data_IF_755591359151
#
_entry.id   IF_755591359151
#
_cell.length_a   1.000
_cell.length_b   1.000
_cell.length_c   1.000
_cell.angle_alpha   90.00
_cell.angle_beta   90.00
_cell.angle_gamma   90.00
#
_symmetry.space_group_name_H-M   'P 1'
#
loop_
_entity.id
_entity.type
_entity.pdbx_description
1 polymer ?
#
# COMPACT_ATOMS: atom_id res chain seq x y z
N UNK A 1 -20.32 -19.53 -3.36
CA UNK A 1 -21.20 -21.03 -2.84
C UNK A 1 -19.87 -21.54 -1.54
N UNK A 2 -21.42 -21.18 -0.61
CA UNK A 2 -21.63 -21.27 0.64
C UNK A 2 -21.24 -23.05 0.79
N UNK A 3 -20.74 -23.79 1.51
CA UNK A 3 -20.67 -25.03 1.06
C UNK A 3 -21.77 -25.36 2.31
N UNK A 4 -22.63 -26.26 2.29
CA UNK A 4 -24.06 -26.71 2.87
C UNK A 4 -23.35 -27.36 4.02
N UNK A 5 -21.92 -27.64 4.22
CA UNK A 5 -21.23 -28.21 5.42
C UNK A 5 -21.35 -27.45 6.63
N UNK A 6 -21.48 -27.07 7.44
CA UNK A 6 -21.07 -26.23 8.44
C UNK A 6 -20.44 -25.96 9.46
N UNK A 7 -19.14 -26.54 8.83
CA UNK A 7 -18.25 -26.10 9.83
C UNK A 7 -17.32 -24.89 9.08
N UNK A 8 -16.93 -24.40 9.36
CA UNK A 8 -16.17 -22.72 8.81
C UNK A 8 -14.50 -23.43 9.31
N UNK A 9 -13.99 -23.59 8.02
CA UNK A 9 -13.03 -23.78 7.58
C UNK A 9 -12.03 -22.48 7.78
N UNK A 10 -10.98 -22.66 9.45
CA UNK A 10 -10.40 -21.29 10.07
C UNK A 10 -9.22 -21.58 8.53
N UNK A 11 -8.65 -20.31 8.59
CA UNK A 11 -8.04 -19.74 7.39
C UNK A 11 -6.41 -19.33 8.53
N UNK A 12 -5.31 -19.95 8.06
CA UNK A 12 -4.20 -20.00 8.43
C UNK A 12 -3.30 -19.26 7.46
N UNK A 13 -2.52 -18.37 7.91
CA UNK A 13 -1.13 -18.34 7.36
C UNK A 13 0.15 -18.39 8.28
N UNK A 14 1.10 -18.59 7.26
CA UNK A 14 2.68 -19.03 8.17
C UNK A 14 3.78 -18.63 7.64
N UNK A 15 4.30 -17.90 8.21
CA UNK A 15 5.62 -17.38 8.46
C UNK A 15 6.68 -17.92 9.14
N UNK A 16 7.63 -18.38 7.91
CA UNK A 16 9.04 -19.03 8.36
C UNK A 16 9.86 -17.87 8.28
N UNK A 17 10.53 -17.68 9.50
CA UNK A 17 11.71 -17.23 9.41
C UNK A 17 12.98 -17.87 9.35
N UNK A 18 14.06 -16.82 9.05
CA UNK A 18 15.60 -17.26 8.47
C UNK A 18 16.12 -18.47 9.67
N UNK A 19 16.02 -17.99 10.70
CA UNK A 19 16.15 -18.52 11.98
C UNK A 19 15.27 -20.18 12.32
N UNK A 20 14.63 -20.19 11.34
CA UNK A 20 13.74 -21.43 11.34
C UNK A 20 12.53 -21.10 12.39
N UNK A 21 12.31 -20.50 12.93
CA UNK A 21 10.95 -19.62 14.00
C UNK A 21 9.94 -19.45 12.62
N UNK A 22 8.60 -20.14 13.43
CA UNK A 22 7.30 -20.20 12.45
C UNK A 22 6.67 -19.08 13.27
N UNK A 23 5.66 -18.26 13.00
CA UNK A 23 4.34 -17.75 13.07
C UNK A 23 2.99 -18.03 12.47
N UNK A 24 2.19 -18.27 13.44
CA UNK A 24 1.05 -18.93 12.49
C UNK A 24 -0.19 -17.96 13.19
N UNK A 25 -0.77 -17.40 12.24
CA UNK A 25 -1.32 -16.77 12.07
C UNK A 25 -2.90 -17.58 11.84
N UNK A 26 -3.65 -17.92 12.79
CA UNK A 26 -5.28 -18.69 12.81
C UNK A 26 -6.35 -17.40 12.38
N UNK A 27 -7.09 -17.28 11.18
CA UNK A 27 -8.13 -16.47 11.67
C UNK A 27 -9.55 -17.60 11.63
N UNK A 28 -10.16 -17.58 12.87
CA UNK A 28 -10.80 -18.25 13.35
C UNK A 28 -12.76 -17.51 13.08
N UNK A 29 -13.76 -17.65 12.23
CA UNK A 29 -14.57 -16.98 12.16
C UNK A 29 -14.63 -15.58 11.69
N UNK A 30 -15.35 -14.80 11.07
CA UNK A 30 -15.45 -13.38 10.94
C UNK A 30 -14.87 -12.17 11.75
N UNK A 31 -14.63 -13.10 13.05
CA UNK A 31 -14.17 -12.04 14.77
C UNK A 31 -12.66 -12.26 15.22
N UNK A 32 -12.30 -13.47 14.97
CA UNK A 32 -10.81 -13.80 15.75
C UNK A 32 -10.35 -14.67 15.21
N UNK A 33 -8.85 -13.89 15.38
CA UNK A 33 -7.82 -13.85 15.34
C UNK A 33 -6.74 -14.30 15.84
N UNK A 34 -6.29 -15.63 16.17
CA UNK A 34 -5.05 -16.42 16.87
C UNK A 34 -3.99 -16.27 16.29
N UNK A 35 -3.00 -15.83 16.97
CA UNK A 35 -1.21 -15.53 16.74
C UNK A 35 -0.63 -16.35 17.53
N UNK A 36 -0.12 -17.95 17.32
CA UNK A 36 0.67 -18.49 17.53
C UNK A 36 2.51 -18.20 16.89
N UNK A 37 3.59 -18.22 17.96
CA UNK A 37 4.96 -18.52 17.66
C UNK A 37 5.28 -19.84 18.27
N UNK A 38 6.06 -20.40 17.31
CA UNK A 38 7.01 -20.97 17.90
C UNK A 38 8.49 -20.86 17.44
N UNK A 39 9.00 -20.59 18.52
CA UNK A 39 10.59 -20.57 18.65
C UNK A 39 11.58 -21.36 18.61
N UNK A 40 13.02 -21.48 17.50
CA UNK A 40 14.01 -22.04 17.57
C UNK A 40 14.76 -21.61 19.10
N UNK A 41 14.02 -21.94 20.42
CA UNK A 41 15.19 -20.82 21.66
C UNK A 41 14.05 -20.45 22.36
N UNK A 42 14.53 -19.72 23.22
CA UNK A 42 13.70 -19.90 24.58
C UNK A 42 12.60 -19.08 23.79
N UNK A 43 11.30 -19.56 24.87
CA UNK A 43 9.72 -19.56 24.91
C UNK A 43 9.65 -17.98 24.83
N UNK A 44 9.02 -17.55 24.20
CA UNK A 44 8.50 -16.18 23.73
C UNK A 44 7.39 -16.10 24.27
N UNK A 45 6.85 -15.11 25.46
CA UNK A 45 5.85 -15.44 26.02
C UNK A 45 5.38 -13.61 26.55
N UNK A 46 5.62 -12.73 25.72
CA UNK A 46 5.18 -11.52 26.33
C UNK A 46 5.58 -10.42 24.42
N UNK A 47 4.86 -9.93 24.36
CA UNK A 47 4.88 -8.99 23.59
C UNK A 47 6.01 -7.92 23.42
N UNK A 48 6.70 -7.47 24.14
CA UNK A 48 8.13 -6.95 23.99
C UNK A 48 9.36 -8.32 23.96
N UNK A 49 9.01 -9.44 24.39
CA UNK A 49 10.18 -10.39 24.13
C UNK A 49 10.10 -10.76 22.55
N UNK A 50 8.54 -10.71 22.16
CA UNK A 50 8.15 -11.20 20.74
C UNK A 50 9.20 -9.91 20.00
N UNK A 51 8.82 -8.62 20.17
CA UNK A 51 9.42 -8.00 19.24
C UNK A 51 10.58 -7.66 19.27
N UNK A 52 11.65 -7.76 20.46
CA UNK A 52 12.87 -8.00 20.59
C UNK A 52 13.48 -8.91 19.54
N UNK A 53 12.65 -9.90 19.51
CA UNK A 53 13.23 -11.16 18.69
C UNK A 53 12.43 -11.15 17.54
N UNK A 54 11.70 -10.94 17.20
CA UNK A 54 11.70 -10.48 15.63
C UNK A 54 11.42 -8.97 15.87
N UNK A 55 12.33 -8.67 15.00
CA UNK A 55 11.86 -6.75 14.92
C UNK A 55 11.78 -6.30 13.67
N UNK A 56 10.35 -6.99 12.89
CA UNK A 56 9.25 -6.99 12.24
C UNK A 56 8.36 -5.35 12.55
N UNK A 57 8.91 -4.39 11.70
CA UNK A 57 7.85 -3.14 11.91
C UNK A 57 6.74 -3.11 10.55
N UNK A 58 5.91 -3.76 10.33
CA UNK A 58 4.97 -3.99 9.29
C UNK A 58 3.94 -3.09 8.84
N UNK A 59 4.39 -1.92 8.04
CA UNK A 59 3.18 -0.91 7.93
C UNK A 59 2.06 -1.43 6.31
N UNK A 60 1.00 -1.96 6.63
CA UNK A 60 -0.23 -2.15 5.48
C UNK A 60 -0.69 -0.61 4.82
N UNK A 61 -0.56 -0.61 4.16
CA UNK A 61 -1.62 0.94 2.98
C UNK A 61 -2.68 0.44 3.65
N UNK A 62 -3.10 1.40 3.75
CA UNK A 62 -5.21 1.85 4.56
C UNK A 62 -5.27 1.67 2.89
N UNK A 63 -6.89 1.28 2.89
CA UNK A 63 -7.15 1.82 1.21
C UNK A 63 -7.61 2.95 1.56
N UNK A 64 -7.31 3.21 0.37
CA UNK A 64 -7.14 3.99 -0.99
C UNK A 64 -8.81 4.86 -1.53
N UNK A 65 -8.92 6.18 -1.77
CA UNK A 65 -9.61 6.39 -2.09
C UNK A 65 -9.99 7.59 -2.27
N UNK A 66 -11.03 8.38 -3.10
CA UNK A 66 -11.18 10.15 -2.70
C UNK A 66 -10.80 10.67 -1.66
N UNK A 67 -10.76 11.35 -1.17
CA UNK A 67 -10.63 12.36 -0.07
C UNK A 67 -12.23 13.27 0.41
N UNK A 68 -12.05 13.60 1.53
CA UNK A 68 -13.67 14.08 1.98
C UNK A 68 -13.47 14.89 0.90
N UNK A 69 -15.27 15.80 1.04
CA UNK A 69 -14.81 17.24 0.56
C UNK A 69 -14.77 18.05 1.46
N UNK A 70 -15.46 17.91 2.88
CA UNK A 70 -15.42 18.83 3.80
C UNK A 70 -14.78 17.99 5.16
N UNK A 71 -13.68 18.48 5.72
CA UNK A 71 -12.80 17.58 6.77
C UNK A 71 -13.03 18.54 7.65
N UNK A 72 -13.54 18.34 8.86
CA UNK A 72 -13.40 19.21 10.41
C UNK A 72 -12.29 19.27 10.50
N UNK A 73 -11.90 19.94 11.53
CA UNK A 73 -10.86 19.98 12.41
C UNK A 73 -10.76 18.77 13.76
N UNK A 74 -9.98 17.77 13.54
CA UNK A 74 -10.35 16.62 14.52
C UNK A 74 -9.41 16.71 15.91
N UNK A 75 -10.25 15.73 16.88
CA UNK A 75 -9.30 15.52 18.30
C UNK A 75 -7.89 14.56 18.12
N UNK A 76 -6.97 15.24 18.77
CA UNK A 76 -5.74 14.30 18.08
C UNK A 76 -6.30 12.86 18.79
N UNK A 77 -6.61 12.48 19.99
CA UNK A 77 -7.28 11.67 20.70
C UNK A 77 -7.92 10.57 18.84
N UNK A 78 -8.67 11.38 18.34
CA UNK A 78 -9.49 10.68 17.14
C UNK A 78 -8.47 10.39 16.35
N UNK A 79 -7.82 11.46 15.72
CA UNK A 79 -6.85 11.36 14.60
C UNK A 79 -5.52 10.36 14.58
N UNK A 80 -5.22 9.97 15.91
CA UNK A 80 -4.49 8.93 16.35
C UNK A 80 -4.88 7.48 16.28
N UNK A 81 -6.29 7.36 16.90
CA UNK A 81 -7.20 6.16 16.27
C UNK A 81 -7.31 5.42 15.20
N UNK A 82 -7.61 6.62 13.96
CA UNK A 82 -7.36 6.36 12.91
C UNK A 82 -6.94 6.49 11.74
N UNK A 83 -5.81 7.07 11.78
CA UNK A 83 -4.73 6.85 11.35
C UNK A 83 -4.12 5.46 10.84
N UNK A 84 -3.68 4.46 10.01
CA UNK A 84 -3.29 3.73 9.67
C UNK A 84 -4.58 2.51 9.55
N UNK A 85 -6.10 2.54 9.70
CA UNK A 85 -6.60 2.47 9.82
C UNK A 85 -7.74 2.57 8.12
N UNK A 86 -8.88 1.85 8.10
CA UNK A 86 -9.84 2.17 7.10
C UNK A 86 -10.08 3.52 6.35
N UNK A 87 -9.82 4.25 7.63
CA UNK A 87 -10.86 5.48 7.79
C UNK A 87 -9.94 6.94 7.16
N UNK A 88 -8.65 6.12 7.02
CA UNK A 88 -7.30 6.91 7.36
C UNK A 88 -7.63 8.43 6.04
N UNK A 89 -8.17 7.65 4.83
CA UNK A 89 -8.65 8.84 3.63
C UNK A 89 -9.89 10.17 4.21
N UNK A 90 -10.57 10.18 4.99
CA UNK A 90 -11.24 10.67 5.86
C UNK A 90 -10.51 11.77 6.80
N UNK A 91 -9.23 11.68 7.12
CA UNK A 91 -8.55 12.32 8.33
C UNK A 91 -7.21 13.10 7.29
N UNK A 92 -7.42 13.34 6.06
CA UNK A 92 -5.77 13.08 5.10
C UNK A 92 -5.37 14.69 5.84
N UNK A 93 -5.87 15.58 5.56
CA UNK A 93 -5.63 17.58 5.89
C UNK A 93 -5.23 17.26 7.54
N UNK A 94 -6.06 16.60 8.79
CA UNK A 94 -5.86 16.43 9.86
C UNK A 94 -4.09 15.82 10.34
N UNK A 95 -4.31 14.52 9.52
CA UNK A 95 -3.29 14.32 9.59
C UNK A 95 -1.62 15.25 8.96
N UNK A 96 -1.55 15.84 7.83
CA UNK A 96 -0.84 16.93 7.71
C UNK A 96 -0.82 17.89 8.36
N UNK A 97 -1.89 18.82 8.66
CA UNK A 97 -1.67 19.80 9.99
C UNK A 97 -1.33 19.60 10.82
N UNK A 98 -1.21 18.14 11.56
CA UNK A 98 -0.37 18.08 12.76
C UNK A 98 1.42 17.27 12.16
N UNK A 99 1.19 17.11 11.15
CA UNK A 99 2.66 16.48 10.49
C UNK A 99 3.85 17.93 10.05
N UNK A 100 3.32 18.67 10.38
CA UNK A 100 3.67 20.10 9.94
C UNK A 100 5.14 20.22 9.49
N UNK A 101 6.03 19.28 10.48
CA UNK A 101 7.32 19.26 10.33
C UNK A 101 8.18 17.93 8.93
N UNK A 102 6.67 17.58 8.94
CA UNK A 102 7.37 16.48 7.63
C UNK A 102 6.60 16.97 6.30
N UNK A 103 5.69 18.02 6.42
CA UNK A 103 5.34 18.86 5.40
C UNK A 103 6.06 18.99 4.17
N UNK A 104 6.99 19.75 4.28
CA UNK A 104 7.96 20.21 3.10
C UNK A 104 8.50 18.93 2.80
N UNK A 105 8.72 17.65 2.81
CA UNK A 105 9.69 16.54 3.02
C UNK A 105 8.18 15.98 1.61
N UNK A 106 6.81 16.42 2.01
CA UNK A 106 5.71 15.64 1.46
C UNK A 106 5.30 16.66 0.15
N UNK A 107 5.49 17.69 0.32
CA UNK A 107 5.08 18.64 -0.64
C UNK A 107 6.41 18.60 -1.92
N UNK A 108 7.72 18.73 -1.39
CA UNK A 108 8.56 18.50 -2.36
C UNK A 108 9.08 17.19 -3.24
N UNK A 109 8.07 16.03 -2.64
CA UNK A 109 7.74 14.96 -3.29
C UNK A 109 6.70 14.77 -4.25
N UNK A 110 5.97 15.13 -3.69
CA UNK A 110 4.30 15.63 -4.79
C UNK A 110 4.84 16.22 -5.75
N UNK A 111 5.24 17.89 -5.79
CA UNK A 111 5.61 18.42 -7.04
C UNK A 111 6.70 17.73 -7.64
N UNK A 112 8.26 16.62 -7.30
CA UNK A 112 8.84 16.48 -7.71
C UNK A 112 8.03 15.22 -8.68
N UNK A 113 6.89 14.19 -8.54
CA UNK A 113 6.47 13.32 -8.67
C UNK A 113 5.29 13.78 -9.67
N UNK A 114 4.50 14.83 -9.30
CA UNK A 114 3.85 15.69 -10.21
C UNK A 114 4.41 16.99 -11.23
N UNK A 115 4.72 16.74 -12.10
CA UNK A 115 5.51 18.34 -12.36
C UNK A 115 4.17 19.28 -13.05
N UNK A 116 4.32 21.15 -12.38
CA UNK A 116 2.98 21.97 -12.71
C UNK A 116 2.11 21.86 -11.53
N UNK A 117 2.37 21.08 -10.71
CA UNK A 117 1.29 20.99 -9.52
C UNK A 117 1.99 21.77 -7.95
N UNK A 118 1.77 22.88 -7.62
CA UNK A 118 2.08 22.79 -5.91
C UNK A 118 0.96 22.63 -5.05
N UNK A 119 1.21 22.33 -3.83
CA UNK A 119 0.57 22.59 -3.03
C UNK A 119 1.16 22.80 -1.63
N UNK A 120 -0.16 23.53 -0.75
CA UNK A 120 0.08 24.33 0.26
C UNK A 120 -0.26 23.22 1.44
N UNK A 121 -0.13 23.43 2.84
CA UNK A 121 -0.30 23.13 3.93
C UNK A 121 -1.46 23.19 4.61
N UNK A 122 -2.10 22.04 5.26
CA UNK A 122 -3.80 22.29 5.57
C UNK A 122 -3.70 23.69 6.84
N UNK A 123 -4.86 24.61 6.69
CA UNK A 123 -5.20 25.71 7.38
C UNK A 123 -6.56 25.24 7.81
N UNK A 124 -6.38 25.58 9.15
CA UNK A 124 -8.25 25.99 9.65
C UNK A 124 -9.01 26.95 9.17
N UNK A 125 -10.45 26.64 8.60
CA UNK A 125 -10.77 27.86 8.39
C UNK A 125 -12.38 27.89 9.23
N UNK A 126 -12.59 28.98 9.32
CA UNK A 126 -14.36 29.16 9.54
C UNK A 126 -14.11 29.35 11.31
N UNK A 127 -15.23 28.90 12.01
CA UNK A 127 -15.47 29.16 13.67
C UNK A 127 -15.40 27.78 13.63
N UNK A 128 -15.04 27.59 15.34
CA UNK A 128 -15.10 26.06 15.82
C UNK A 128 -16.12 25.32 15.83
N UNK A 129 -16.21 23.89 15.25
CA UNK A 129 -15.04 23.39 15.34
C UNK A 129 -14.01 23.53 14.07
N UNK A 130 -14.00 24.82 13.24
CA UNK A 130 -13.58 24.66 11.82
C UNK A 130 -13.30 23.59 11.05
N UNK A 131 -13.40 23.98 9.81
CA UNK A 131 -12.49 22.89 8.85
C UNK A 131 -11.60 22.95 8.29
N UNK A 132 -10.50 22.07 8.07
CA UNK A 132 -9.59 21.98 7.57
C UNK A 132 -9.43 22.11 5.79
N UNK A 133 -8.68 23.08 5.03
CA UNK A 133 -9.19 22.89 3.81
C UNK A 133 -7.06 23.05 3.06
N UNK A 134 -7.46 22.69 2.15
CA UNK A 134 -5.46 21.89 1.42
C UNK A 134 -6.09 22.74 -0.09
N UNK A 135 -5.00 23.35 -0.49
CA UNK A 135 -5.10 23.60 -1.74
C UNK A 135 -4.14 23.24 -2.44
N UNK A 136 -4.52 22.92 -3.85
CA UNK A 136 -3.18 22.64 -5.23
C UNK A 136 -3.50 23.92 -5.94
N UNK A 137 -2.49 24.36 -6.99
CA UNK A 137 -2.39 25.17 -7.82
C UNK A 137 -1.83 24.57 -9.29
N UNK A 138 -2.72 24.17 -10.29
CA UNK A 138 -2.20 24.05 -11.29
C UNK A 138 -2.33 25.31 -12.43
N UNK A 139 -1.32 25.64 -13.45
CA UNK A 139 -1.75 26.86 -14.39
C UNK A 139 -2.20 28.08 -13.07
N UNK A 140 -1.57 28.46 -12.15
CA UNK A 140 -2.07 29.56 -11.57
C UNK A 140 -3.22 29.59 -11.25
N UNK A 141 -4.09 28.35 -10.97
CA UNK A 141 -5.11 28.00 -10.40
C UNK A 141 -5.05 27.20 -9.39
N UNK A 142 -5.85 28.06 -8.03
CA UNK A 142 -6.29 27.60 -6.63
C UNK A 142 -7.32 27.08 -6.63
N UNK A 143 -7.61 25.23 -6.45
CA UNK A 143 -8.50 24.78 -5.94
C UNK A 143 -7.98 23.81 -4.68
N UNK A 144 -9.56 23.50 -4.22
CA UNK A 144 -9.48 22.78 -2.75
C UNK A 144 -9.01 21.38 -3.71
N UNK A 145 -8.00 20.53 -2.63
CA UNK A 145 -7.63 19.00 -3.13
C UNK A 145 -9.06 18.30 -3.36
N UNK A 146 -9.96 18.30 -2.86
CA UNK A 146 -10.65 17.08 -3.21
C UNK A 146 -11.41 17.37 -4.26
N UNK A 147 -11.72 18.27 -5.11
CA UNK A 147 -11.88 18.96 -6.50
C UNK A 147 -10.62 18.21 -7.39
N UNK A 148 -9.42 17.71 -7.25
CA UNK A 148 -8.48 16.81 -7.85
C UNK A 148 -9.30 15.85 -8.64
N UNK A 149 -9.08 15.37 -9.49
CA UNK A 149 -9.23 14.23 -9.99
C UNK A 149 -8.62 13.10 -9.32
N UNK A 150 -9.51 11.97 -9.14
CA UNK A 150 -8.99 10.69 -8.07
C UNK A 150 -7.93 10.41 -8.35
N UNK A 151 -7.15 10.09 -9.38
CA UNK A 151 -5.57 9.18 -9.66
C UNK A 151 -4.91 10.34 -8.51
N UNK A 152 -5.19 11.59 -8.63
CA UNK A 152 -4.16 12.44 -7.99
C UNK A 152 -4.30 12.78 -6.44
N UNK A 153 -5.48 12.40 -5.80
CA UNK A 153 -6.05 12.05 -4.90
C UNK A 153 -5.59 11.13 -4.30
N UNK A 154 -5.55 9.90 -4.79
CA UNK A 154 -5.04 8.75 -4.30
C UNK A 154 -3.78 8.75 -4.76
N UNK A 155 -3.28 9.84 -5.38
CA UNK A 155 -1.25 9.65 -5.31
C UNK A 155 -0.86 10.37 -3.92
N UNK A 156 -1.26 11.29 -3.88
CA UNK A 156 -1.35 12.57 -2.48
C UNK A 156 -1.28 11.44 -1.07
N UNK A 157 -1.98 10.06 -1.24
CA UNK A 157 -2.37 8.94 -0.03
C UNK A 157 -1.03 8.45 -0.21
N UNK A 158 -0.92 7.67 -1.49
CA UNK A 158 0.32 7.36 -1.50
C UNK A 158 1.89 7.45 -1.08
N UNK A 159 1.92 8.87 -1.12
CA UNK A 159 2.90 9.28 -1.04
C UNK A 159 3.03 9.48 0.36
N UNK A 160 1.92 10.09 0.91
CA UNK A 160 1.72 10.42 2.73
C UNK A 160 2.42 8.86 3.04
N UNK A 161 1.72 7.63 3.26
CA UNK A 161 1.95 6.31 3.47
C UNK A 161 3.48 6.30 3.24
N UNK A 162 4.22 6.24 2.57
CA UNK A 162 5.58 6.21 1.81
C UNK A 162 6.50 7.07 2.83
N UNK A 163 6.37 8.11 2.94
CA UNK A 163 6.56 8.97 3.96
C UNK A 163 6.64 8.93 5.62
N UNK A 164 5.25 8.55 5.75
CA UNK A 164 4.75 8.31 7.18
C UNK A 164 5.17 6.75 8.14
N UNK A 165 5.76 6.08 6.79
CA UNK A 165 6.30 4.62 7.32
C UNK A 165 7.73 4.41 7.01
N UNK A 166 8.20 5.60 7.53
CA UNK A 166 9.61 5.72 7.17
C UNK A 166 10.45 4.40 8.55
N UNK A 167 9.67 4.55 9.63
CA UNK A 167 10.54 3.27 10.51
C UNK A 167 9.90 1.83 10.53
N UNK A 168 9.32 1.31 9.41
CA UNK A 168 8.77 0.28 9.25
C UNK A 168 9.66 -0.22 8.26
N UNK A 169 10.22 -1.59 8.51
CA UNK A 169 10.84 -2.85 7.53
C UNK A 169 10.32 -3.49 6.67
N UNK A 170 9.07 -3.60 6.32
CA UNK A 170 7.87 -4.32 5.27
C UNK A 170 6.48 -3.48 5.10
N UNK A 171 6.73 -3.05 4.27
CA UNK A 171 5.17 -2.92 3.47
C UNK A 171 4.55 -3.51 2.66
N UNK A 172 3.21 -3.53 3.07
CA UNK A 172 2.11 -4.40 2.37
C UNK A 172 1.29 -3.48 1.70
N UNK A 173 0.99 -3.87 0.34
CA UNK A 173 0.38 -2.43 0.14
C UNK A 173 -0.44 -3.43 -1.11
N UNK A 174 -1.99 -3.28 -1.23
CA UNK A 174 -2.60 -4.12 -1.82
C UNK A 174 -3.33 -3.56 -2.99
N UNK A 175 -3.39 -4.02 -4.26
CA UNK A 175 -4.33 -2.88 -5.58
C UNK A 175 -4.04 -1.41 -5.52
N UNK A 176 -2.33 -0.95 -5.39
CA UNK A 176 -2.46 0.62 -5.26
C UNK A 176 -2.97 1.08 -6.30
N UNK A 177 -2.63 0.26 -7.82
CA UNK A 177 -3.25 1.23 -8.80
C UNK A 177 -4.36 1.31 -9.34
N UNK A 178 -5.42 1.26 -8.19
CA UNK A 178 -6.64 1.82 -8.82
C UNK A 178 -6.80 3.25 -8.53
N UNK A 179 -6.91 3.82 -9.64
CA UNK A 179 -7.29 5.47 -10.09
C UNK A 179 -5.78 5.43 -10.55
N UNK A 180 -4.71 4.92 -10.85
CA UNK A 180 -3.40 5.46 -11.40
C UNK A 180 -3.49 5.23 -12.83
N UNK A 181 -3.00 6.19 -13.37
CA UNK A 181 -2.27 5.92 -14.83
C UNK A 181 -0.94 5.28 -14.36
N UNK A 182 -1.35 4.32 -16.14
CA UNK A 182 -0.07 3.27 -16.18
C UNK A 182 1.43 4.17 -15.70
N UNK A 183 1.89 5.46 -16.22
CA UNK A 183 3.21 6.50 -15.80
C UNK A 183 3.44 6.46 -14.05
N UNK A 184 2.09 6.50 -13.38
CA UNK A 184 2.09 6.63 -11.98
C UNK A 184 1.92 5.00 -11.46
N UNK A 185 1.62 4.19 -11.91
CA UNK A 185 1.93 3.03 -11.23
C UNK A 185 3.41 2.32 -11.55
N UNK A 186 4.11 2.89 -12.74
CA UNK A 186 5.21 2.46 -12.33
C UNK A 186 6.26 3.13 -12.26
N UNK A 187 5.78 4.55 -11.52
CA UNK A 187 6.36 5.55 -10.44
C UNK A 187 6.41 5.05 -9.17
N UNK A 188 5.39 4.33 -8.93
CA UNK A 188 5.42 3.80 -7.18
C UNK A 188 5.73 2.48 -7.02
N UNK A 189 6.20 2.17 -8.53
CA UNK A 189 6.95 0.83 -7.93
C UNK A 189 8.21 1.30 -7.99
N UNK A 190 8.84 1.90 -9.10
CA UNK A 190 10.31 3.11 -8.61
C UNK A 190 10.25 3.30 -7.27
N UNK A 191 9.23 4.45 -6.49
CA UNK A 191 9.39 4.32 -5.07
C UNK A 191 9.97 3.07 -4.22
N UNK A 192 8.63 2.66 -4.19
CA UNK A 192 8.56 1.76 -3.41
C UNK A 192 9.77 0.61 -3.28
N UNK A 193 10.53 0.56 -4.68
CA UNK A 193 11.63 0.04 -4.40
C UNK A 193 12.91 1.15 -3.75
N UNK A 194 13.00 2.27 -4.04
CA UNK A 194 13.94 3.10 -3.64
C UNK A 194 13.80 2.99 -1.88
N UNK A 195 12.85 2.74 -1.52
CA UNK A 195 12.77 2.58 0.09
C UNK A 195 13.77 1.46 0.41
N UNK A 196 14.31 0.69 0.12
CA UNK A 196 15.10 -0.41 0.47
C UNK A 196 14.52 -1.35 1.10
N UNK A 197 13.00 -1.19 1.68
CA UNK A 197 12.29 -2.13 2.44
C UNK A 197 12.27 -3.19 1.75
N UNK A 198 12.04 -4.35 2.61
CA UNK A 198 10.55 -5.59 1.90
C UNK A 198 9.47 -4.90 1.29
N UNK A 199 9.25 -5.41 0.46
CA UNK A 199 7.55 -4.95 0.03
C UNK A 199 6.92 -6.25 -0.53
N UNK A 200 5.82 -6.29 -0.16
CA UNK A 200 4.76 -7.36 -0.50
C UNK A 200 3.54 -6.20 -0.96
N UNK A 201 3.66 -6.63 -2.53
CA UNK A 201 2.89 -6.11 -3.65
C UNK A 201 1.91 -6.92 -4.20
N UNK A 202 0.44 -6.86 -3.72
CA UNK A 202 -0.60 -7.48 -4.28
C UNK A 202 -1.29 -6.25 -5.35
N UNK A 203 -1.45 -7.14 -6.65
CA UNK A 203 -1.59 -6.36 -8.05
C UNK A 203 -2.24 -6.93 -8.86
N UNK A 204 -3.41 -6.43 -10.09
CA UNK A 204 -4.11 -6.50 -11.21
C UNK A 204 -3.30 -5.38 -12.41
N UNK A 205 -2.13 -5.13 -12.04
CA UNK A 205 -1.40 -4.35 -12.67
C UNK A 205 0.03 -4.49 -13.65
N UNK A 206 -0.45 -4.90 -14.84
CA UNK A 206 0.37 -5.50 -16.11
C UNK A 206 1.90 -4.21 -15.86
N UNK A 207 1.83 -3.07 -15.77
CA UNK A 207 2.61 -2.06 -15.94
C UNK A 207 3.69 -2.58 -14.67
N UNK A 208 3.09 -3.28 -13.35
CA UNK A 208 3.82 -3.79 -12.21
C UNK A 208 4.97 -5.18 -12.18
N UNK A 209 3.80 -5.58 -13.28
CA UNK A 209 4.08 -7.50 -13.54
C UNK A 209 5.42 -6.71 -14.30
N UNK A 210 5.13 -6.24 -15.33
CA UNK A 210 6.26 -5.79 -16.74
C UNK A 210 7.64 -5.57 -16.08
N UNK A 211 7.41 -4.28 -15.44
CA UNK A 211 8.65 -4.03 -14.15
C UNK A 211 9.68 -4.86 -13.42
N UNK A 212 8.51 -5.61 -12.87
CA UNK A 212 9.33 -6.90 -11.74
C UNK A 212 10.20 -7.18 -12.27
N UNK A 213 11.05 -7.95 -11.65
CA UNK A 213 12.55 -8.71 -11.92
C UNK A 213 11.23 -10.45 -11.86
N UNK A 214 11.52 -11.49 -12.67
CA UNK A 214 10.47 -12.56 -12.57
C UNK A 214 10.70 -13.26 -11.06
N UNK A 215 11.78 -13.50 -10.27
CA UNK A 215 11.90 -13.96 -8.84
C UNK A 215 11.07 -13.00 -7.82
N UNK A 216 10.78 -11.86 -8.52
CA UNK A 216 9.97 -11.13 -7.31
C UNK A 216 8.40 -11.20 -7.53
N UNK A 217 7.82 -12.21 -8.77
CA UNK A 217 6.54 -12.29 -8.95
C UNK A 217 6.07 -13.45 -8.60
N UNK A 218 5.32 -13.64 -7.78
CA UNK A 218 4.46 -14.67 -7.32
C UNK A 218 2.89 -14.77 -7.73
N UNK A 219 2.42 -15.54 -8.94
CA UNK A 219 1.22 -16.17 -8.94
C UNK A 219 0.12 -16.61 -8.02
N UNK A 220 -0.43 -16.24 -7.89
CA UNK A 220 -1.89 -16.64 -6.72
C UNK A 220 -2.64 -17.27 -7.67
N UNK A 221 -2.97 -18.59 -7.79
CA UNK A 221 -4.05 -19.05 -8.12
C UNK A 221 -5.21 -19.67 -7.47
N UNK A 222 -5.99 -18.99 -6.81
CA UNK A 222 -7.26 -19.12 -6.09
C UNK A 222 -8.04 -20.62 -6.26
N UNK A 223 -7.97 -20.98 -7.47
CA UNK A 223 -8.82 -22.01 -8.15
C UNK A 223 -8.02 -23.30 -7.60
N UNK A 224 -6.97 -23.37 -7.75
CA UNK A 224 -5.88 -24.49 -7.14
C UNK A 224 -5.53 -24.27 -6.04
N UNK A 225 -5.37 -23.01 -5.03
CA UNK A 225 -5.13 -23.63 -3.77
C UNK A 225 -3.76 -23.42 -4.15
N UNK A 226 -2.74 -22.21 -4.89
CA UNK A 226 -1.40 -22.41 -5.06
C UNK A 226 -1.02 -21.37 -5.57
N UNK A 227 0.34 -21.26 -4.54
CA UNK A 227 1.34 -19.85 -5.05
C UNK A 227 2.57 -20.71 -5.32
N UNK A 228 3.20 -20.08 -7.03
CA UNK A 228 4.09 -20.48 -7.92
C UNK A 228 4.90 -18.98 -7.69
N UNK A 229 6.00 -18.90 -7.34
CA UNK A 229 6.98 -18.19 -7.89
C UNK A 229 7.56 -18.25 -9.40
N UNK A 230 7.45 -17.42 -9.98
CA UNK A 230 8.00 -17.29 -11.76
C UNK A 230 9.85 -17.20 -11.07
N UNK A 231 10.51 -18.08 -12.17
CA UNK A 231 11.53 -18.20 -12.06
C UNK A 231 11.55 -18.44 -14.22
N UNK A 232 10.53 -18.63 -14.81
CA UNK A 232 10.30 -18.97 -16.06
C UNK A 232 9.82 -17.89 -17.38
N UNK A 233 10.38 -17.43 -17.89
CA UNK A 233 9.32 -16.77 -19.37
C UNK A 233 7.92 -16.97 -19.19
N UNK A 234 7.64 -18.07 -19.48
CA UNK A 234 6.53 -18.50 -19.75
C UNK A 234 5.69 -18.30 -18.32
N UNK A 235 5.90 -18.64 -16.95
CA UNK A 235 5.44 -18.41 -16.05
C UNK A 235 4.80 -16.47 -15.82
N UNK A 236 6.00 -15.90 -16.54
CA UNK A 236 5.21 -14.40 -16.73
C UNK A 236 4.29 -13.63 -17.58
N UNK A 237 4.54 -15.22 -18.72
CA UNK A 237 3.18 -15.06 -19.46
C UNK A 237 1.73 -15.09 -18.84
N UNK A 238 2.12 -16.45 -17.85
CA UNK A 238 0.66 -16.82 -17.55
C UNK A 238 -0.05 -15.94 -16.44
N UNK A 239 1.25 -15.17 -15.62
CA UNK A 239 0.73 -14.50 -14.73
C UNK A 239 0.14 -13.06 -15.49
N UNK A 240 0.66 -12.36 -16.69
CA UNK A 240 0.04 -11.33 -17.61
C UNK A 240 -1.56 -11.84 -17.78
N UNK A 241 -1.52 -13.07 -18.47
CA UNK A 241 -2.75 -13.42 -19.38
C UNK A 241 -3.92 -13.83 -18.04
N UNK A 242 -3.48 -14.01 -16.95
CA UNK A 242 -4.26 -14.11 -15.66
C UNK A 242 -5.13 -12.89 -15.18
N UNK A 243 -4.33 -11.85 -15.77
CA UNK A 243 -5.04 -10.32 -15.05
C UNK A 243 -5.51 -9.59 -16.08
N UNK A 244 -5.67 -10.81 -17.25
CA UNK A 244 -6.20 -9.87 -18.64
C UNK A 244 -5.86 -9.21 -19.12
N UNK A 245 -4.09 -9.31 -19.31
CA UNK A 245 -3.04 -8.42 -20.01
C UNK A 245 -2.69 -8.75 -21.26
N UNK A 246 -3.50 -9.71 -22.03
CA UNK A 246 -2.98 -10.81 -23.20
C UNK A 246 -2.28 -10.40 -24.19
N UNK A 247 -2.70 -8.81 -24.96
CA UNK A 247 -2.65 -7.84 -25.38
C UNK A 247 -1.18 -7.55 -25.33
N UNK A 248 -0.53 -7.11 -24.13
CA UNK A 248 1.10 -6.70 -23.78
C UNK A 248 1.76 -8.28 -23.96
N UNK A 249 1.70 -9.08 -24.43
CA UNK A 249 2.81 -10.12 -24.15
C UNK A 249 3.63 -9.99 -25.58
N UNK A 250 2.48 -9.80 -26.68
CA UNK A 250 3.43 -9.50 -27.85
C UNK A 250 4.11 -8.28 -28.23
N UNK A 251 3.70 -7.41 -26.98
CA UNK A 251 4.68 -5.94 -27.34
C UNK A 251 6.35 -6.33 -26.70
N UNK A 252 5.95 -7.02 -25.93
CA UNK A 252 6.94 -7.45 -24.75
C UNK A 252 7.78 -8.37 -25.39
N UNK A 253 7.66 -9.22 -26.34
CA UNK A 253 8.13 -10.06 -27.30
C UNK A 253 8.79 -9.44 -28.26
N UNK A 254 8.82 -8.69 -29.15
CA UNK A 254 8.76 -7.74 -29.76
C UNK A 254 10.17 -6.56 -29.46
N UNK A 255 9.82 -5.97 -27.90
CA UNK A 255 10.73 -4.82 -27.59
C UNK A 255 12.18 -5.66 -26.98
N UNK A 256 12.40 -6.98 -26.43
CA UNK A 256 13.35 -7.72 -26.55
C UNK A 256 14.26 -8.31 -27.44
N UNK A 257 13.89 -8.34 -28.63
CA UNK A 257 13.79 -8.91 -30.22
C UNK A 257 15.38 -7.80 -30.61
N UNK A 258 15.51 -6.86 -30.02
CA UNK A 258 16.29 -5.81 -30.48
C UNK A 258 17.51 -5.43 -29.36
N UNK A 259 18.19 -5.96 -29.23
CA UNK A 259 19.98 -6.17 -28.54
C UNK A 259 20.65 -6.23 -29.69
N UNK A 260 21.37 -5.64 -30.67
CA UNK A 260 22.14 -5.56 -31.74
C UNK A 260 23.43 -4.55 -30.62
#
# INVERSE_FOLDING_TARGET
MVSESGESEDTSAIFTCSDGSTMTLVLKDSARCIFTVEVNGPRVSTASAFKSRFPLDVFAFPTLGPLEDEEEYLTDLYVERVTGGRLSNRIFRNLWYRQSTLFPKFKATVEATWPGIEITAPEIFGFAPGKLEMFFSEKRRDREISWAGYGFQVWLQLLTHLITSERATTLIVDEPEIYLHPDLQRRLFELLRATGKQVVLATHSSEIVNDAERDEVVLINRRRRSAKRITEIAGLQEALFSIGSAQNIHLTKLSRGRRV
#
